data_IF_052871987283
#
_entry.id   IF_052871987283
#
_cell.length_a   1.000
_cell.length_b   1.000
_cell.length_c   1.000
_cell.angle_alpha   90.00
_cell.angle_beta   90.00
_cell.angle_gamma   90.00
#
_symmetry.space_group_name_H-M   'P 1'
#
loop_
_entity.id
_entity.type
_entity.pdbx_description
1 polymer ?
#
# COMPACT_ATOMS: atom_id res chain seq x y z
N UNK A 1 7.55 14.89 7.98
CA UNK A 1 7.06 14.13 7.64
C UNK A 1 5.46 13.32 7.52
N UNK A 2 4.24 14.15 8.20
CA UNK A 2 3.01 14.05 7.77
C UNK A 2 2.83 15.09 6.76
N UNK A 3 3.68 16.55 6.93
CA UNK A 3 3.95 17.86 6.58
C UNK A 3 4.15 17.65 4.50
N UNK A 4 5.27 17.02 4.94
CA UNK A 4 5.96 16.88 3.05
C UNK A 4 5.50 15.87 2.54
N UNK A 5 4.40 14.55 3.21
CA UNK A 5 4.10 14.07 2.08
C UNK A 5 2.72 14.77 2.48
N UNK A 6 1.95 15.18 2.77
CA UNK A 6 0.65 16.05 2.74
C UNK A 6 0.85 17.11 1.57
N UNK A 7 2.28 17.96 1.11
CA UNK A 7 2.37 18.85 0.63
C UNK A 7 2.58 18.01 -0.97
N UNK A 8 3.09 16.92 -1.40
CA UNK A 8 3.49 16.99 -2.25
C UNK A 8 1.72 16.60 -3.01
N UNK A 9 1.44 16.99 -4.15
CA UNK A 9 0.29 16.89 -4.84
C UNK A 9 0.03 15.70 -5.39
N UNK A 10 0.88 14.68 -6.01
CA UNK A 10 0.85 13.82 -6.38
C UNK A 10 0.13 12.46 -5.84
N UNK A 11 0.90 12.71 -4.59
CA UNK A 11 0.83 11.24 -3.35
C UNK A 11 -0.35 11.51 -2.51
N UNK A 12 -0.93 12.76 -2.20
CA UNK A 12 -1.31 13.60 -0.79
C UNK A 12 -2.86 12.90 -0.86
N UNK A 13 -3.53 12.74 -2.17
CA UNK A 13 -4.90 12.25 -2.60
C UNK A 13 -4.80 10.73 -2.45
N UNK A 14 -3.66 10.03 -2.50
CA UNK A 14 -3.37 8.93 -2.30
C UNK A 14 -3.81 8.29 -0.85
N UNK A 15 -3.07 9.15 -0.02
CA UNK A 15 -1.89 8.61 1.66
C UNK A 15 -3.47 9.62 2.68
N UNK A 16 -3.97 10.66 2.06
CA UNK A 16 -5.06 11.47 2.61
C UNK A 16 -6.47 11.51 2.21
N UNK A 17 -6.94 10.05 1.37
CA UNK A 17 -8.39 10.25 0.80
C UNK A 17 -9.13 10.44 1.80
N UNK A 18 -10.10 11.56 1.54
CA UNK A 18 -11.37 12.21 2.20
C UNK A 18 -10.96 13.61 3.44
N UNK A 19 -9.97 14.13 3.37
CA UNK A 19 -9.44 15.53 4.47
C UNK A 19 -10.72 16.59 4.27
N UNK A 20 -11.59 16.57 3.56
CA UNK A 20 -12.86 17.11 3.32
C UNK A 20 -13.68 15.99 3.37
N UNK A 21 -14.43 15.30 5.01
CA UNK A 21 -16.06 14.89 5.10
C UNK A 21 -15.88 13.12 4.44
N UNK A 22 -15.27 12.59 5.68
CA UNK A 22 -14.88 11.03 5.15
C UNK A 22 -16.39 10.76 5.78
N UNK A 23 -17.33 9.99 4.57
CA UNK A 23 -18.29 9.15 5.21
C UNK A 23 -17.94 8.02 5.70
N UNK A 24 -17.95 7.93 7.31
CA UNK A 24 -17.83 6.39 7.47
C UNK A 24 -18.83 5.20 7.19
N UNK A 25 -20.12 5.56 6.74
CA UNK A 25 -20.57 4.09 6.60
C UNK A 25 -20.22 3.47 5.34
N UNK A 26 -19.59 4.19 4.03
CA UNK A 26 -19.04 3.62 2.95
C UNK A 26 -17.72 2.95 3.09
N UNK A 27 -17.23 3.30 4.43
CA UNK A 27 -15.58 3.01 4.37
C UNK A 27 -15.22 1.20 3.79
N UNK A 28 -14.72 1.08 2.91
CA UNK A 28 -14.33 0.03 2.28
C UNK A 28 -13.35 -0.68 3.53
N UNK A 29 -12.93 -0.13 4.47
CA UNK A 29 -12.23 -0.87 5.75
C UNK A 29 -13.10 -1.42 6.68
N UNK A 30 -14.59 -1.63 6.95
CA UNK A 30 -15.24 -1.90 7.57
C UNK A 30 -15.72 -3.13 7.84
N UNK A 31 -14.93 -4.31 6.81
CA UNK A 31 -15.54 -5.23 6.96
C UNK A 31 -14.43 -6.34 6.51
N UNK A 32 -13.17 -6.52 7.57
CA UNK A 32 -12.72 -7.90 7.50
C UNK A 32 -13.41 -8.96 7.76
N UNK A 33 -14.03 -9.62 7.08
CA UNK A 33 -14.59 -10.59 6.45
C UNK A 33 -13.01 -11.91 6.15
N UNK A 34 -12.91 -12.95 7.58
CA UNK A 34 -11.50 -13.87 7.12
C UNK A 34 -11.82 -14.68 6.09
N UNK A 35 -13.14 -15.16 5.55
CA UNK A 35 -13.02 -15.95 4.63
C UNK A 35 -13.41 -14.86 3.25
N UNK A 36 -12.92 -13.53 2.76
CA UNK A 36 -12.92 -13.12 1.97
C UNK A 36 -11.45 -12.90 0.95
N UNK A 37 -11.53 -13.24 -0.03
CA UNK A 37 -10.68 -13.27 -1.23
C UNK A 37 -10.72 -12.45 -2.63
N UNK A 38 -9.83 -11.36 -2.13
CA UNK A 38 -9.73 -10.31 -3.06
C UNK A 38 -9.57 -10.70 -4.15
N UNK A 39 -8.84 -12.06 -4.86
CA UNK A 39 -8.28 -12.48 -5.91
C UNK A 39 -9.10 -12.39 -7.41
N UNK A 40 -10.51 -12.96 -6.79
CA UNK A 40 -11.06 -12.78 -8.53
C UNK A 40 -11.61 -11.18 -8.45
N UNK A 41 -11.57 -10.30 -7.69
CA UNK A 41 -11.58 -8.93 -8.34
C UNK A 41 -10.36 -8.48 -9.01
N UNK A 42 -9.12 -8.77 -8.24
CA UNK A 42 -8.01 -8.11 -9.51
C UNK A 42 -7.86 -8.98 -10.74
N UNK A 43 -8.36 -10.10 -10.89
CA UNK A 43 -8.22 -10.75 -11.83
C UNK A 43 -9.37 -9.75 -13.16
N UNK A 44 -10.30 -9.71 -12.44
CA UNK A 44 -10.70 -8.95 -13.18
C UNK A 44 -10.90 -7.68 -13.50
N UNK A 45 -9.67 -7.35 -12.63
CA UNK A 45 -9.37 -5.99 -13.26
C UNK A 45 -8.62 -5.18 -14.32
N UNK A 46 -8.87 -4.56 -15.20
CA UNK A 46 -8.38 -4.37 -16.58
C UNK A 46 -7.40 -3.15 -16.34
N UNK A 47 -7.36 -2.51 -15.56
CA UNK A 47 -6.26 -1.50 -15.06
C UNK A 47 -4.90 -1.75 -14.10
N UNK A 48 -4.06 -1.09 -14.79
CA UNK A 48 -2.59 -0.89 -13.85
C UNK A 48 -2.76 -1.42 -12.54
N UNK A 49 -2.34 -2.32 -11.81
CA UNK A 49 -2.24 -2.40 -10.45
C UNK A 49 -0.76 -2.28 -10.12
N UNK A 50 -0.65 -1.73 -8.81
CA UNK A 50 1.08 -2.13 -8.26
C UNK A 50 0.32 -2.67 -6.88
N UNK A 51 0.86 -3.46 -6.22
CA UNK A 51 1.00 -3.83 -4.81
C UNK A 51 2.69 -3.90 -4.36
N UNK A 52 2.58 -3.06 -3.00
CA UNK A 52 3.81 -3.49 -2.10
C UNK A 52 3.39 -3.60 -0.44
N UNK A 53 4.65 -4.67 -0.83
CA UNK A 53 4.50 -5.25 0.48
C UNK A 53 6.07 -4.81 1.90
N UNK A 54 5.66 -4.74 2.65
CA UNK A 54 6.94 -5.17 3.24
C UNK A 54 7.41 -6.24 3.82
N UNK A 55 8.84 -6.20 4.15
CA UNK A 55 9.64 -7.73 3.80
C UNK A 55 9.35 -8.84 5.36
N UNK A 56 8.83 -7.31 6.59
CA UNK A 56 8.38 -8.26 7.68
C UNK A 56 7.17 -7.40 8.46
N UNK A 57 6.39 -7.47 7.34
CA UNK A 57 5.14 -7.40 7.80
C UNK A 57 4.45 -8.11 8.50
N UNK A 58 3.58 -8.55 9.57
CA UNK A 58 3.36 -9.39 10.82
C UNK A 58 1.90 -10.07 10.61
N UNK A 59 1.11 -8.53 10.24
CA UNK A 59 -0.46 -8.50 9.46
C UNK A 59 -0.45 -9.36 8.21
N UNK A 60 0.72 -9.31 7.42
CA UNK A 60 0.31 -9.74 6.04
C UNK A 60 1.74 -10.56 5.85
N UNK A 61 1.64 -11.75 5.27
CA UNK A 61 2.50 -12.44 5.38
C UNK A 61 2.73 -12.61 3.71
N UNK A 62 3.77 -11.98 3.55
CA UNK A 62 4.53 -11.06 2.24
C UNK A 62 5.02 -12.27 1.58
N UNK A 63 5.56 -13.09 1.62
CA UNK A 63 5.80 -14.56 0.77
C UNK A 63 4.50 -15.24 0.24
N UNK A 64 3.77 -15.02 1.31
CA UNK A 64 2.67 -15.86 0.48
C UNK A 64 1.39 -15.55 -0.07
N UNK A 65 1.41 -13.84 0.17
CA UNK A 65 0.72 -12.94 -0.69
C UNK A 65 1.45 -12.57 -2.08
N UNK A 66 2.56 -12.47 -2.78
CA UNK A 66 3.60 -12.69 -3.48
C UNK A 66 3.31 -13.90 -4.06
N UNK A 67 3.18 -14.67 -3.51
CA UNK A 67 2.53 -16.08 -4.25
C UNK A 67 1.21 -15.97 -4.74
N UNK A 68 0.62 -15.50 -3.85
CA UNK A 68 -0.68 -15.56 -4.51
C UNK A 68 -0.93 -14.56 -5.96
N UNK A 69 0.10 -13.79 -6.29
CA UNK A 69 -0.24 -12.77 -7.44
C UNK A 69 0.84 -13.05 -8.34
N UNK A 70 1.35 -14.03 -8.65
CA UNK A 70 2.32 -14.49 -9.92
C UNK A 70 1.66 -14.79 -11.03
N UNK A 71 0.46 -15.11 -10.69
CA UNK A 71 -0.62 -15.64 -12.35
C UNK A 71 -1.51 -14.28 -12.62
N UNK A 72 -1.04 -12.93 -11.80
CA UNK A 72 -1.90 -11.49 -12.32
C UNK A 72 -0.67 -10.69 -13.06
N UNK A 73 -1.60 -10.07 -14.13
CA UNK A 73 -0.64 -9.41 -15.00
C UNK A 73 -0.48 -8.05 -13.91
N UNK A 74 0.44 -7.76 -12.67
CA UNK A 74 0.61 -6.74 -11.56
C UNK A 74 1.59 -6.63 -11.57
N UNK A 75 2.30 -5.58 -11.28
CA UNK A 75 3.53 -5.07 -10.43
C UNK A 75 3.89 -5.28 -8.72
N UNK A 76 4.29 -5.94 -8.47
CA UNK A 76 4.46 -6.49 -7.22
C UNK A 76 5.71 -5.92 -6.79
N UNK A 77 5.83 -5.21 -5.69
CA UNK A 77 7.38 -4.39 -5.33
C UNK A 77 7.24 -5.21 -3.55
N UNK A 78 8.22 -5.59 -3.07
CA UNK A 78 8.37 -5.72 -1.40
C UNK A 78 9.77 -4.50 -1.08
N UNK A 79 9.50 -3.69 -0.10
CA UNK A 79 10.08 -2.79 0.66
C UNK A 79 11.04 -3.46 1.66
N UNK A 80 11.96 -3.68 1.37
CA UNK A 80 13.17 -4.04 2.18
C UNK A 80 13.50 -3.38 3.53
N UNK A 81 13.53 -4.06 4.77
CA UNK A 81 13.47 -3.32 6.02
C UNK A 81 12.52 -2.74 6.52
N UNK A 82 11.03 -3.16 6.22
CA UNK A 82 10.07 -2.62 6.29
C UNK A 82 8.94 -3.29 6.98
N UNK A 83 7.82 -2.78 7.82
CA UNK A 83 7.01 -3.07 8.68
C UNK A 83 5.80 -3.01 8.13
N UNK A 84 4.80 -3.60 8.66
CA UNK A 84 2.93 -3.24 8.28
C UNK A 84 2.98 -1.54 8.42
N UNK A 85 1.87 -1.46 6.98
CA UNK A 85 2.23 0.43 6.69
C UNK A 85 3.49 0.90 6.41
N UNK A 86 4.26 -0.08 5.81
CA UNK A 86 5.82 0.48 4.89
C UNK A 86 6.47 1.41 5.99
N UNK A 87 6.23 0.89 7.45
CA UNK A 87 7.28 1.67 8.39
C UNK A 87 8.48 1.01 8.78
N UNK A 88 9.39 1.58 8.80
CA UNK A 88 10.90 1.04 8.99
C UNK A 88 11.41 0.68 10.16
N UNK A 89 11.83 -0.81 10.03
CA UNK A 89 12.22 -2.10 10.61
C UNK A 89 13.29 -2.77 10.16
N UNK A 90 14.05 -3.26 11.11
CA UNK A 90 15.07 -4.09 11.58
C UNK A 90 14.26 -5.82 11.36
N UNK A 91 13.20 -6.15 11.57
CA UNK A 91 12.91 -7.33 11.90
C UNK A 91 11.38 -7.68 12.24
N UNK A 92 11.24 -8.65 12.20
CA UNK A 92 9.47 -8.99 12.18
C UNK A 92 9.02 -8.80 13.46
N UNK A 93 9.69 -8.57 14.57
CA UNK A 93 9.37 -8.02 16.09
C UNK A 93 9.12 -7.05 15.81
N UNK A 94 9.91 -5.69 15.29
CA UNK A 94 9.95 -4.55 15.17
C UNK A 94 8.15 -3.88 15.35
N UNK A 95 6.95 -4.56 15.40
CA UNK A 95 5.98 -4.24 14.61
C UNK A 95 4.94 -3.21 15.67
N UNK A 96 5.81 -2.84 16.58
CA UNK A 96 5.29 -1.48 18.01
C UNK A 96 4.91 -0.42 17.26
N UNK A 97 3.78 0.00 16.27
CA UNK A 97 3.53 0.90 15.76
C UNK A 97 4.47 2.50 16.42
N UNK A 98 3.82 2.56 17.99
CA UNK A 98 4.14 3.57 18.56
C UNK A 98 5.92 4.17 18.83
N UNK A 99 6.38 2.93 18.78
CA UNK A 99 7.78 3.66 18.43
C UNK A 99 8.64 3.45 16.92
N UNK A 100 7.92 3.53 16.20
CA UNK A 100 8.45 3.91 14.83
C UNK A 100 7.91 5.12 14.37
N UNK A 101 8.96 5.98 13.99
CA UNK A 101 8.84 7.53 13.75
C UNK A 101 8.89 7.97 11.97
N UNK A 102 9.16 6.67 11.33
CA UNK A 102 9.62 6.59 9.91
C UNK A 102 8.79 5.65 9.07
N UNK A 103 8.52 6.17 7.58
CA UNK A 103 8.35 5.06 6.89
C UNK A 103 9.85 5.23 6.32
N UNK A 104 9.78 3.71 5.19
CA UNK A 104 10.69 3.13 4.58
C UNK A 104 10.76 3.85 3.45
N UNK A 105 12.04 4.76 3.23
CA UNK A 105 12.16 5.40 1.85
C UNK A 105 11.71 4.75 0.42
N UNK A 106 11.89 3.61 0.61
CA UNK A 106 11.14 2.85 -0.47
C UNK A 106 9.58 3.05 -1.32
N UNK A 107 8.95 3.10 -0.01
CA UNK A 107 7.42 3.33 -0.25
C UNK A 107 7.08 4.69 -0.77
N UNK A 108 8.00 5.70 -0.32
CA UNK A 108 7.31 7.20 -1.47
C UNK A 108 7.96 6.67 -2.86
N UNK A 109 9.10 6.07 -3.42
CA UNK A 109 9.58 5.56 -4.59
C UNK A 109 8.45 5.34 -5.11
N UNK A 110 8.23 3.93 -4.53
CA UNK A 110 7.36 3.15 -5.07
C UNK A 110 5.98 3.99 -5.77
N UNK A 111 4.92 4.64 -4.57
CA UNK A 111 3.86 5.15 -5.32
C UNK A 111 4.67 6.81 -6.00
N UNK A 112 5.23 7.64 -6.24
CA UNK A 112 5.52 8.22 -7.16
C UNK A 112 5.91 7.93 -8.17
N UNK A 113 6.34 5.88 -8.46
CA UNK A 113 6.47 5.82 -9.46
C UNK A 113 5.25 5.17 -10.65
N UNK A 114 4.23 4.99 -9.19
CA UNK A 114 2.43 4.54 -9.66
C UNK A 114 2.01 5.57 -10.09
N UNK A 115 1.88 7.05 -9.30
CA UNK A 115 1.56 8.25 -10.22
C UNK A 115 1.74 8.31 -11.40
N UNK A 116 3.30 8.58 -11.52
CA UNK A 116 3.69 8.86 -13.26
C UNK A 116 3.09 8.31 -13.97
N UNK A 117 2.70 6.57 -14.15
CA UNK A 117 1.99 5.64 -14.90
C UNK A 117 0.55 6.15 -15.23
N UNK A 118 0.11 6.78 -14.05
CA UNK A 118 -1.67 7.07 -14.50
C UNK A 118 -1.77 8.68 -15.12
N UNK A 119 -0.34 9.32 -14.72
CA UNK A 119 -0.79 10.71 -15.87
C UNK A 119 -0.80 10.70 -16.86
N UNK A 120 0.03 10.10 -17.59
CA UNK A 120 0.19 9.91 -19.05
C UNK A 120 -1.41 9.41 -20.00
N UNK A 121 -1.92 8.32 -19.78
CA UNK A 121 -3.52 8.63 -20.42
C UNK A 121 -4.35 9.81 -20.30
N UNK A 122 -4.47 10.61 -19.97
CA UNK A 122 -5.31 11.97 -20.00
C UNK A 122 -5.09 12.84 -20.76
N UNK A 123 -4.38 12.47 -22.43
CA UNK A 123 -4.06 13.64 -23.55
C UNK A 123 -4.88 13.20 -24.49
#
# INVERSE_FOLDING_TARGET
MTREASSDPAIRDWLFPGSEGLDVENAWFTVLDPAFDPLPIWRAYDGKAVFVFSEFDDSTDTAVAVKRLRDLDVSVNVLPGAQHLGLDARSKCDGEIAERKSFSPGLFAELAAFSRITGDDNQ
#
